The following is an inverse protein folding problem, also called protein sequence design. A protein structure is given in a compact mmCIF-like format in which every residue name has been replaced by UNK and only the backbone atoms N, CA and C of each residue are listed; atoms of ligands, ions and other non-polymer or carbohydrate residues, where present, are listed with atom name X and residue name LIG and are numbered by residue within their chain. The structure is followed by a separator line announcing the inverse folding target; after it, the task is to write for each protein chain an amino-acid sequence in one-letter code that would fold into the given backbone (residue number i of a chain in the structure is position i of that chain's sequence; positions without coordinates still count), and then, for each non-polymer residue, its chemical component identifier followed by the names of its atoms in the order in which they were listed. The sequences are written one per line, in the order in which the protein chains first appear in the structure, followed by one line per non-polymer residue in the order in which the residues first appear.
data_IF_241456204538
#
_entry.id   IF_241456204538
#
_cell.length_a   1.000
_cell.length_b   1.000
_cell.length_c   1.000
_cell.angle_alpha   90.00
_cell.angle_beta   90.00
_cell.angle_gamma   90.00
#
_symmetry.space_group_name_H-M   'P 1'
#
loop_
_entity.id
_entity.type
_entity.pdbx_description
1 polymer ?
#
# COMPACT_ATOMS: atom_id res chain seq x y z
N UNK A 1 -11.34 3.10 15.80
CA UNK A 1 -10.18 3.02 15.28
C UNK A 1 -10.18 3.01 13.87
N UNK A 2 -9.16 3.33 12.97
CA UNK A 2 -8.96 3.66 11.62
C UNK A 2 -8.12 2.56 11.07
N UNK A 3 -9.06 1.81 10.68
CA UNK A 3 -8.72 0.99 9.07
C UNK A 3 -8.86 1.70 7.67
N UNK A 4 -7.72 1.38 6.96
CA UNK A 4 -8.55 1.63 5.13
C UNK A 4 -8.83 0.37 5.04
N UNK A 5 -9.75 1.03 3.89
CA UNK A 5 -10.59 -0.10 2.99
C UNK A 5 -9.53 -0.41 1.99
N UNK A 6 -9.83 -2.27 2.23
CA UNK A 6 -8.82 -3.07 1.42
C UNK A 6 -8.89 -2.48 -0.10
N UNK A 7 -10.03 -1.75 -0.57
CA UNK A 7 -9.63 -1.62 -1.76
C UNK A 7 -8.72 0.25 -2.25
N UNK A 8 -8.64 0.38 -0.96
CA UNK A 8 -7.49 2.06 -0.78
C UNK A 8 -6.55 1.42 -0.71
N UNK A 9 -6.43 0.64 -0.14
CA UNK A 9 -4.97 0.18 0.56
C UNK A 9 -4.28 -0.45 -0.85
N UNK A 10 -5.25 -1.53 -1.27
CA UNK A 10 -4.58 -2.23 -2.43
C UNK A 10 -4.18 -0.69 -3.72
N UNK A 11 -5.33 0.20 -3.81
CA UNK A 11 -4.68 1.33 -4.77
C UNK A 11 -3.61 1.58 -4.21
N UNK A 12 -3.03 1.79 -2.70
CA UNK A 12 -1.76 2.69 -2.50
C UNK A 12 -0.25 1.71 -3.02
N UNK A 13 -0.83 0.33 -2.64
CA UNK A 13 0.12 -0.61 -3.06
C UNK A 13 0.81 -0.25 -4.31
N UNK A 14 -0.75 -0.25 -5.45
CA UNK A 14 -0.18 -0.16 -6.22
C UNK A 14 0.36 0.87 -7.44
N UNK A 15 0.13 2.26 -6.44
CA UNK A 15 0.20 3.28 -6.81
C UNK A 15 2.20 3.16 -6.32
N UNK A 16 2.25 2.56 -5.17
CA UNK A 16 3.56 2.36 -4.67
C UNK A 16 4.63 2.13 -5.68
N UNK A 17 4.01 0.66 -6.12
CA UNK A 17 4.83 0.11 -7.48
C UNK A 17 5.07 0.75 -8.69
N UNK A 18 4.25 0.99 -8.73
CA UNK A 18 4.05 2.01 -10.66
C UNK A 18 5.08 2.89 -10.17
N UNK A 19 4.69 3.63 -9.09
CA UNK A 19 6.19 4.73 -9.02
C UNK A 19 7.36 4.59 -9.26
N UNK A 20 7.71 3.43 -8.22
CA UNK A 20 8.96 2.94 -7.84
C UNK A 20 9.78 2.59 -9.21
N UNK A 21 8.48 1.98 -9.95
CA UNK A 21 9.01 1.74 -11.75
C UNK A 21 9.70 2.75 -12.26
N UNK A 22 8.81 3.67 -12.31
CA UNK A 22 8.93 5.10 -12.44
C UNK A 22 10.33 5.56 -12.49
N UNK A 23 10.53 5.63 -10.97
CA UNK A 23 11.01 6.32 -10.24
C UNK A 23 13.03 5.34 -10.72
N UNK A 24 12.55 4.65 -11.00
CA UNK A 24 13.92 3.87 -11.50
C UNK A 24 14.17 4.24 -12.86
N UNK A 25 12.89 4.28 -14.06
CA UNK A 25 13.31 4.68 -14.93
C UNK A 25 13.99 6.60 -15.19
N UNK A 26 12.85 7.02 -14.37
CA UNK A 26 13.03 8.39 -14.56
C UNK A 26 12.98 9.35 -12.71
N UNK A 27 14.16 9.64 -12.78
CA UNK A 27 14.35 10.28 -11.30
C UNK A 27 13.77 11.48 -10.98
N UNK A 28 12.87 12.05 -11.95
CA UNK A 28 12.34 13.70 -12.00
C UNK A 28 11.80 13.47 -10.40
N UNK A 29 12.09 14.94 -10.27
CA UNK A 29 12.00 15.27 -8.76
C UNK A 29 9.93 14.94 -8.35
N UNK A 30 9.43 15.38 -9.67
CA UNK A 30 7.50 15.17 -9.54
C UNK A 30 7.58 13.52 -9.06
N UNK A 31 8.02 12.50 -10.00
CA UNK A 31 8.20 11.13 -9.33
C UNK A 31 8.38 11.01 -7.86
N UNK A 32 9.41 11.77 -7.74
CA UNK A 32 10.15 11.50 -6.56
C UNK A 32 9.23 11.87 -5.03
N UNK A 33 8.05 13.32 -5.67
CA UNK A 33 7.66 13.65 -4.41
C UNK A 33 6.07 12.88 -4.01
N UNK A 34 5.80 12.21 -5.55
CA UNK A 34 4.42 11.22 -5.22
C UNK A 34 4.41 10.27 -4.41
N UNK A 35 6.09 9.68 -4.75
CA UNK A 35 6.60 8.58 -4.31
C UNK A 35 6.54 8.51 -2.74
N UNK A 36 6.83 10.05 -2.37
CA UNK A 36 7.35 10.13 -1.06
C UNK A 36 5.67 10.17 -0.21
N UNK A 37 4.69 11.19 -1.03
CA UNK A 37 3.59 11.19 -0.68
C UNK A 37 2.51 9.72 -0.36
N UNK A 38 2.91 8.64 -1.50
CA UNK A 38 2.14 7.38 -1.37
C UNK A 38 3.24 6.26 -0.10
N UNK A 39 4.41 7.12 -0.26
CA UNK A 39 4.85 6.52 0.86
C UNK A 39 4.58 6.67 2.41
N UNK A 40 4.29 8.07 2.57
CA UNK A 40 3.89 8.83 4.00
C UNK A 40 2.65 8.08 3.66
N UNK A 41 1.75 7.88 3.37
CA UNK A 41 0.23 7.63 3.69
C UNK A 41 0.22 6.15 3.88
N UNK A 42 0.95 5.17 3.23
CA UNK A 42 0.67 3.89 3.56
C UNK A 42 1.33 3.65 5.39
N UNK A 43 2.43 4.65 4.83
CA UNK A 43 3.12 4.21 6.47
C UNK A 43 2.14 4.58 7.71
N UNK A 44 1.13 5.99 7.46
CA UNK A 44 0.12 6.46 8.50
C UNK A 44 -0.91 4.97 8.21
N UNK A 45 -1.25 5.21 7.22
CA UNK A 45 -2.30 3.99 7.07
C UNK A 45 -2.20 2.28 7.96
N UNK A 46 -0.83 2.15 7.96
CA UNK A 46 -0.71 0.92 8.43
C UNK A 46 -0.31 0.73 9.57
N UNK A 47 0.29 1.68 10.35
CA UNK A 47 0.64 2.24 11.88
C UNK A 47 2.15 2.27 11.42
N UNK A 48 3.00 2.13 10.39
CA UNK A 48 4.23 2.01 10.52
C UNK A 48 5.13 3.27 10.31
N UNK A 49 6.88 3.37 9.96
CA UNK A 49 7.56 3.90 10.12
C UNK A 49 8.18 3.88 8.81
N UNK A 50 8.40 2.88 8.31
CA UNK A 50 9.00 2.84 6.80
C UNK A 50 8.21 1.73 5.68
N UNK A 51 9.32 2.31 4.83
CA UNK A 51 8.01 1.31 3.66
C UNK A 51 8.27 0.33 3.57
N UNK A 52 9.38 -0.62 3.78
CA UNK A 52 9.73 -2.02 3.79
C UNK A 52 8.39 -2.57 4.49
N UNK A 53 8.18 -1.91 5.89
CA UNK A 53 6.75 -2.43 7.44
C UNK A 53 6.08 -2.41 6.53
N UNK A 54 5.68 -0.97 6.11
CA UNK A 54 4.20 -0.44 5.57
C UNK A 54 4.03 -1.58 4.24
N UNK A 55 4.59 -2.02 3.78
CA UNK A 55 4.28 -2.66 2.96
C UNK A 55 3.80 -3.97 2.89
N UNK A 56 4.95 -4.95 4.12
CA UNK A 56 4.41 -5.87 4.74
C UNK A 56 3.36 -6.40 5.59
N UNK A 57 2.77 -4.90 6.44
CA UNK A 57 1.57 -4.82 7.35
C UNK A 57 0.20 -4.31 6.26
N UNK A 58 0.78 -3.84 4.86
CA UNK A 58 -0.36 -3.67 3.84
C UNK A 58 -0.74 -5.04 2.84
N UNK A 59 0.35 -5.80 2.71
CA UNK A 59 0.09 -7.17 1.82
C UNK A 59 -0.48 -8.02 3.35
N UNK A 60 -0.43 -7.60 4.30
CA UNK A 60 -0.81 -8.79 5.41
C UNK A 60 -2.05 -8.67 5.67
N UNK A 61 -2.79 -7.39 5.74
CA UNK A 61 -4.15 -6.64 5.88
C UNK A 61 -4.68 -7.24 4.81
N UNK A 62 -4.37 -7.06 3.33
CA UNK A 62 -5.04 -7.03 2.19
C UNK A 62 -4.94 -9.04 1.94
N UNK A 63 -4.15 -9.73 2.83
CA UNK A 63 -4.39 -11.23 2.41
C UNK A 63 -5.40 -11.82 3.81
N UNK A 64 -5.03 -10.95 4.60
CA UNK A 64 -6.41 -11.22 5.84
C UNK A 64 -7.85 -10.84 5.32
N UNK A 65 -7.99 -9.61 4.49
CA UNK A 65 -9.28 -9.19 3.92
C UNK A 65 -10.12 -9.99 2.83
N UNK A 66 -8.78 -10.83 2.29
CA UNK A 66 -9.16 -12.04 1.03
C UNK A 66 -9.78 -13.49 1.80
N UNK A 67 -9.05 -13.56 2.60
CA UNK A 67 -9.10 -14.67 3.48
C UNK A 67 -10.62 -14.93 3.92
N UNK A 68 -11.47 -13.46 4.45
CA UNK A 68 -12.31 -13.13 5.14
C UNK A 68 -13.37 -13.07 4.03
N UNK A 69 -12.93 -12.64 2.87
CA UNK A 69 -14.25 -13.18 1.53
C UNK A 69 -13.85 -14.54 1.19
N UNK A 70 -12.94 -15.31 1.13
CA UNK A 70 -12.97 -16.46 0.91
C UNK A 70 -13.60 -17.36 2.16
N UNK A 71 -13.45 -16.92 3.35
CA UNK A 71 -14.46 -17.79 4.24
C UNK A 71 -16.14 -17.58 3.97
N UNK A 72 -16.43 -16.37 3.83
CA UNK A 72 -17.73 -16.26 3.24
C UNK A 72 -18.86 -16.66 2.31
N UNK A 73 -17.43 -17.03 1.17
CA UNK A 73 -18.17 -17.58 0.30
C UNK A 73 -18.58 -19.25 0.28
N UNK A 74 -17.51 -19.78 0.83
CA UNK A 74 -17.25 -20.90 1.37
C UNK A 74 -18.42 -21.46 2.45
N UNK A 75 -18.91 -20.78 3.21
CA UNK A 75 -19.95 -20.62 4.50
C UNK A 75 -21.44 -20.96 3.07
#
# INVERSE_FOLDING_TARGET
MLMAHPAVLRTLVDQYETLRILHAEDSSEEVRRRMDDVTYTLCVTTGTRDIDSALVAARHQLAGARADDDSLLTA
#
